data_IF_555046654372
#
_entry.id   IF_555046654372
#
_cell.length_a   1.000
_cell.length_b   1.000
_cell.length_c   1.000
_cell.angle_alpha   90.00
_cell.angle_beta   90.00
_cell.angle_gamma   90.00
#
_symmetry.space_group_name_H-M   'P 1'
#
loop_
_entity.id
_entity.type
_entity.pdbx_description
1 polymer ?
#
# COMPACT_ATOMS: atom_id res chain seq x y z
N UNK A 1 -17.22 14.16 -1.32
CA UNK A 1 -18.08 15.16 -0.83
C UNK A 1 -20.08 14.94 -0.46
N UNK A 2 -19.33 13.49 0.11
CA UNK A 2 -20.97 12.89 1.58
C UNK A 2 -21.77 13.56 2.38
N UNK A 3 -20.62 14.33 3.45
CA UNK A 3 -20.73 15.25 4.49
C UNK A 3 -21.96 16.31 3.39
N UNK A 4 -21.61 16.79 2.42
CA UNK A 4 -22.62 18.16 2.18
C UNK A 4 -23.76 17.74 1.46
N UNK A 5 -24.53 16.81 1.91
CA UNK A 5 -25.73 16.33 1.23
C UNK A 5 -26.67 15.48 2.21
N UNK A 6 -26.30 15.05 3.32
CA UNK A 6 -27.13 15.25 5.15
C UNK A 6 -27.11 16.46 5.64
N UNK A 7 -25.56 17.13 5.80
CA UNK A 7 -25.65 18.66 6.25
C UNK A 7 -25.03 19.24 5.45
N UNK A 8 -24.97 20.54 4.27
CA UNK A 8 -24.50 21.06 3.55
C UNK A 8 -24.54 22.55 4.45
N UNK A 9 -24.66 22.83 5.71
CA UNK A 9 -24.14 23.98 6.24
C UNK A 9 -23.18 23.51 7.17
N UNK A 10 -23.02 22.34 7.91
CA UNK A 10 -22.09 22.14 8.68
C UNK A 10 -21.03 21.30 7.51
N UNK A 11 -20.71 20.89 6.57
CA UNK A 11 -20.08 20.79 5.71
C UNK A 11 -19.14 22.06 4.72
N UNK A 12 -20.10 23.49 4.91
CA UNK A 12 -19.66 24.31 4.27
C UNK A 12 -18.64 25.20 5.56
N UNK A 13 -19.32 25.34 6.58
CA UNK A 13 -18.37 25.35 7.99
C UNK A 13 -17.29 24.88 8.51
N UNK A 14 -17.57 23.12 7.91
CA UNK A 14 -16.09 22.66 8.52
C UNK A 14 -15.07 22.16 7.79
N UNK A 15 -15.65 22.36 6.18
CA UNK A 15 -14.73 22.06 5.02
C UNK A 15 -14.19 23.26 4.70
N UNK A 16 -12.54 23.19 4.02
CA UNK A 16 -12.33 24.15 3.74
C UNK A 16 -12.84 24.76 2.31
N UNK A 17 -13.02 26.21 2.48
CA UNK A 17 -13.87 26.85 1.43
C UNK A 17 -12.89 27.73 0.39
N UNK A 18 -11.64 27.83 0.51
CA UNK A 18 -10.84 28.66 0.12
C UNK A 18 -9.65 27.72 -0.32
N UNK A 19 -8.63 27.85 -1.68
CA UNK A 19 -7.70 26.70 -2.20
C UNK A 19 -6.74 26.86 -1.42
N UNK A 20 -6.13 27.80 -0.79
CA UNK A 20 -5.02 27.97 0.45
C UNK A 20 -5.21 26.97 1.53
N UNK A 21 -6.54 27.11 1.74
CA UNK A 21 -6.98 25.75 2.96
C UNK A 21 -6.87 24.63 2.84
N UNK A 22 -6.72 24.25 1.69
CA UNK A 22 -6.76 22.62 1.07
C UNK A 22 -5.43 22.57 0.77
N UNK A 23 -4.44 23.47 0.19
CA UNK A 23 -2.93 23.19 0.28
C UNK A 23 -2.21 22.81 1.54
N UNK A 24 -3.16 23.64 2.70
CA UNK A 24 -2.22 23.51 4.16
C UNK A 24 -2.57 22.09 4.39
N UNK A 25 -4.39 21.76 4.36
CA UNK A 25 -4.35 20.14 4.43
C UNK A 25 -4.01 19.19 3.94
N UNK A 26 -3.58 19.53 2.54
CA UNK A 26 -2.58 18.49 1.44
C UNK A 26 -1.30 18.44 2.10
N UNK A 27 -0.76 19.63 3.00
CA UNK A 27 0.67 19.54 3.48
C UNK A 27 0.64 18.41 4.88
N UNK A 28 -0.37 18.99 5.08
CA UNK A 28 -0.25 17.67 6.91
C UNK A 28 -0.90 16.13 6.26
N UNK A 29 -1.64 16.26 5.27
CA UNK A 29 -1.95 14.90 4.88
C UNK A 29 -0.51 14.23 4.48
N UNK A 30 0.29 15.16 3.57
CA UNK A 30 2.01 14.38 3.23
C UNK A 30 2.41 13.89 4.19
N UNK A 31 2.40 14.78 5.22
CA UNK A 31 2.80 14.30 6.39
C UNK A 31 2.88 13.21 7.15
N UNK A 32 1.62 13.11 7.53
CA UNK A 32 0.87 11.70 7.88
C UNK A 32 0.61 10.76 6.98
N UNK A 33 0.70 10.72 5.65
CA UNK A 33 1.07 9.40 4.85
C UNK A 33 2.87 9.14 4.59
N UNK A 34 3.67 10.24 4.49
CA UNK A 34 5.04 9.42 4.75
C UNK A 34 5.24 9.11 6.31
N UNK A 35 5.11 9.49 7.32
CA UNK A 35 4.99 8.81 8.12
C UNK A 35 4.35 7.23 8.64
N UNK A 36 3.30 7.24 7.78
CA UNK A 36 2.48 5.89 8.21
C UNK A 36 3.13 5.13 6.94
N UNK A 37 3.71 5.48 6.20
CA UNK A 37 4.30 4.20 5.07
C UNK A 37 5.76 4.31 5.73
N UNK A 38 6.36 4.97 6.19
CA UNK A 38 7.58 5.14 7.00
C UNK A 38 6.98 3.79 8.34
N UNK A 39 6.40 4.19 9.46
CA UNK A 39 5.51 3.10 9.79
C UNK A 39 5.79 1.88 9.73
N UNK A 40 5.04 1.56 8.27
CA UNK A 40 4.98 0.33 7.68
C UNK A 40 6.04 -0.58 7.86
N UNK A 41 7.09 0.43 6.81
CA UNK A 41 8.22 0.14 6.38
C UNK A 41 9.27 -0.88 8.11
N UNK A 42 9.08 0.35 8.88
CA UNK A 42 9.36 -0.62 10.41
C UNK A 42 8.78 -1.49 11.05
N UNK A 43 7.35 -2.09 10.29
CA UNK A 43 6.90 -3.13 11.00
C UNK A 43 7.57 -4.60 10.28
N UNK A 44 7.92 -4.46 8.96
CA UNK A 44 8.19 -5.00 7.80
C UNK A 44 9.59 -6.22 8.75
N UNK A 45 8.90 -7.52 9.25
CA UNK A 45 9.56 -8.45 9.30
C UNK A 45 10.65 -9.60 8.13
N UNK A 46 11.84 -8.66 8.09
CA UNK A 46 12.62 -9.28 7.11
C UNK A 46 12.77 -10.72 7.34
N UNK A 47 12.92 -10.70 8.75
CA UNK A 47 13.85 -12.09 8.89
C UNK A 47 12.99 -13.34 8.66
N UNK A 48 11.37 -13.17 8.67
CA UNK A 48 10.22 -14.36 8.92
C UNK A 48 10.23 -14.45 7.15
N UNK A 49 10.73 -13.02 6.16
CA UNK A 49 10.82 -13.44 4.85
C UNK A 49 11.71 -14.75 4.77
N UNK A 50 13.42 -14.61 4.67
CA UNK A 50 14.43 -15.23 4.62
C UNK A 50 14.18 -16.72 5.01
N UNK A 51 13.51 -17.36 5.92
CA UNK A 51 13.16 -18.60 6.26
C UNK A 51 12.10 -19.31 5.38
N UNK A 52 10.96 -18.35 4.81
CA UNK A 52 9.85 -18.96 3.89
C UNK A 52 9.61 -18.96 2.66
N UNK A 53 10.80 -18.05 1.97
CA UNK A 53 11.01 -17.29 1.30
C UNK A 53 10.53 -17.93 -0.11
N UNK A 54 10.48 -18.89 -0.60
CA UNK A 54 10.38 -19.61 -1.70
C UNK A 54 9.12 -19.97 -2.41
N UNK A 55 7.99 -19.99 -1.37
CA UNK A 55 6.42 -20.87 -1.54
C UNK A 55 6.30 -19.35 -1.33
N UNK A 56 6.76 -18.29 -0.28
CA UNK A 56 5.82 -17.08 -0.53
C UNK A 56 6.12 -16.28 -1.43
N UNK A 57 7.38 -16.14 -2.27
CA UNK A 57 7.74 -15.77 -3.67
C UNK A 57 6.57 -16.18 -4.58
N UNK A 58 6.67 -17.01 -4.96
CA UNK A 58 5.87 -17.93 -6.06
C UNK A 58 3.92 -17.45 -5.95
N UNK A 59 3.55 -17.37 -4.70
CA UNK A 59 2.56 -16.71 -3.81
C UNK A 59 2.21 -15.03 -4.58
N UNK A 60 3.18 -14.78 -3.81
CA UNK A 60 3.65 -13.05 -4.45
C UNK A 60 3.74 -12.84 -5.55
N UNK A 61 5.06 -13.51 -6.45
CA UNK A 61 4.76 -13.83 -8.04
C UNK A 61 3.43 -13.40 -8.85
N UNK A 62 2.62 -14.72 -9.08
CA UNK A 62 1.29 -15.13 -9.14
C UNK A 62 0.24 -14.16 -8.68
N UNK A 63 0.21 -13.64 -7.84
CA UNK A 63 -0.48 -12.69 -6.78
C UNK A 63 -0.19 -11.15 -6.96
N UNK A 64 1.13 -10.77 -7.90
CA UNK A 64 1.09 -9.50 -8.31
C UNK A 64 1.15 -9.33 -10.46
N UNK A 65 1.94 -10.41 -10.61
CA UNK A 65 1.51 -10.39 -12.24
C UNK A 65 -0.05 -10.70 -12.76
N UNK A 66 -0.92 -11.38 -12.39
CA UNK A 66 -1.77 -11.55 -12.60
C UNK A 66 -2.67 -10.47 -12.60
N UNK A 67 -2.62 -10.01 -10.80
CA UNK A 67 -3.61 -8.87 -10.73
C UNK A 67 -3.56 -7.33 -11.75
N UNK A 68 -1.49 -7.62 -11.62
CA UNK A 68 -1.01 -6.08 -12.64
C UNK A 68 -1.39 -6.45 -14.25
N UNK A 69 -1.30 -7.21 -14.73
CA UNK A 69 -1.89 -7.96 -15.94
C UNK A 69 -2.83 -7.38 -16.30
N UNK A 70 -4.13 -7.89 -15.80
CA UNK A 70 -5.36 -7.79 -15.74
C UNK A 70 -5.68 -6.29 -15.42
N UNK A 71 -5.32 -5.67 -14.34
CA UNK A 71 -5.37 -4.28 -14.17
C UNK A 71 -4.91 -2.87 -15.70
N UNK A 72 -3.55 -3.82 -16.22
CA UNK A 72 -3.44 -2.69 -17.31
C UNK A 72 -4.23 -2.78 -18.18
N UNK A 73 -4.71 -4.44 -18.95
CA UNK A 73 -5.60 -4.98 -19.64
C UNK A 73 -6.63 -4.26 -19.81
N UNK A 74 -7.24 -3.87 -18.74
CA UNK A 74 -8.56 -2.96 -18.59
C UNK A 74 -8.66 -1.51 -17.97
N UNK A 75 -7.29 -0.87 -17.97
CA UNK A 75 -6.83 0.20 -18.06
C UNK A 75 -7.18 0.91 -19.11
N UNK A 76 -6.53 0.26 -20.71
CA UNK A 76 -6.86 0.72 -21.32
C UNK A 76 -7.68 1.37 -22.33
N UNK A 77 -9.13 0.49 -22.25
CA UNK A 77 -10.53 0.27 -22.46
C UNK A 77 -10.87 1.30 -21.34
N UNK A 78 -10.53 1.48 -20.38
CA UNK A 78 -11.26 2.35 -19.26
C UNK A 78 -11.10 3.85 -19.05
N UNK A 79 -9.53 3.87 -19.66
CA UNK A 79 -9.18 5.30 -19.83
C UNK A 79 -9.76 6.04 -20.77
N UNK A 80 -10.70 5.47 -21.85
CA UNK A 80 -11.57 5.67 -22.54
C UNK A 80 -12.69 6.60 -22.24
N UNK A 81 -13.09 5.73 -21.36
CA UNK A 81 -14.36 6.21 -20.61
C UNK A 81 -14.36 6.71 -19.20
N UNK A 82 -13.33 6.80 -18.50
CA UNK A 82 -12.69 7.74 -17.11
C UNK A 82 -12.05 8.31 -17.46
N UNK A 83 -11.09 8.35 -18.17
CA UNK A 83 -10.23 9.40 -18.47
C UNK A 83 -10.38 10.73 -19.32
N UNK A 84 -10.66 11.78 -18.57
CA UNK A 84 -10.69 12.92 -19.20
C UNK A 84 -9.43 14.08 -18.84
N UNK A 85 -8.70 13.36 -18.58
CA UNK A 85 -7.12 14.19 -18.09
C UNK A 85 -6.46 14.38 -18.99
N UNK A 86 -4.68 14.67 -18.48
CA UNK A 86 -3.85 15.24 -19.13
C UNK A 86 -2.55 14.80 -19.50
N UNK A 87 -2.66 13.13 -18.75
CA UNK A 87 -1.45 12.07 -18.63
C UNK A 87 -1.81 11.20 -19.61
N UNK A 88 -0.79 10.37 -20.05
CA UNK A 88 -0.49 9.73 -21.01
C UNK A 88 -1.80 8.08 -20.74
N UNK A 89 -2.53 7.54 -21.63
CA UNK A 89 -3.37 6.18 -21.75
C UNK A 89 -1.96 5.36 -20.61
N UNK A 90 -1.36 5.32 -21.36
CA UNK A 90 -0.24 4.18 -20.96
C UNK A 90 -0.39 4.31 -19.46
N UNK A 91 0.40 5.38 -19.13
CA UNK A 91 0.82 6.42 -17.50
C UNK A 91 -0.69 5.61 -17.05
N UNK A 92 -1.85 5.80 -17.00
CA UNK A 92 -2.96 5.14 -16.85
C UNK A 92 -2.93 3.64 -16.57
N UNK A 93 -3.24 3.32 -17.89
CA UNK A 93 -3.47 1.43 -17.78
C UNK A 93 -2.30 0.79 -16.66
N UNK A 94 -0.90 1.50 -16.81
CA UNK A 94 0.30 0.56 -15.79
C UNK A 94 -0.25 0.90 -14.40
N UNK A 95 -0.63 2.22 -13.88
CA UNK A 95 -0.96 3.28 -12.24
C UNK A 95 -1.91 2.14 -12.54
N UNK A 96 -3.54 1.96 -12.83
CA UNK A 96 -4.31 0.66 -12.90
C UNK A 96 -3.72 -0.56 -12.21
N UNK A 97 -2.84 -1.05 -13.02
CA UNK A 97 -2.34 -2.39 -13.14
C UNK A 97 -1.70 -2.53 -11.81
N UNK A 98 -1.19 -1.47 -11.20
CA UNK A 98 -0.35 -1.38 -9.81
C UNK A 98 -1.36 -0.95 -8.73
N UNK A 99 -2.36 -0.19 -8.84
CA UNK A 99 -3.45 -0.40 -8.00
C UNK A 99 -4.00 -1.44 -7.67
N UNK A 100 -4.12 -2.44 -8.82
CA UNK A 100 -5.12 -3.98 -8.58
C UNK A 100 -4.11 -4.66 -8.31
N UNK A 101 -2.65 -4.53 -8.16
CA UNK A 101 -1.69 -5.64 -7.79
C UNK A 101 -1.22 -5.29 -6.16
N UNK A 102 -1.55 -3.96 -5.71
CA UNK A 102 -1.42 -3.82 -4.44
C UNK A 102 -2.25 -4.41 -2.95
N UNK A 103 -1.92 -4.94 -2.24
CA UNK A 103 -1.99 -5.05 -0.81
C UNK A 103 -2.31 -4.39 -0.26
N UNK A 104 -2.77 -4.41 1.54
CA UNK A 104 -2.13 -3.97 2.74
C UNK A 104 -2.19 -4.73 3.75
N UNK A 105 -0.26 -5.03 3.97
CA UNK A 105 0.07 -5.75 5.06
C UNK A 105 -0.42 -5.29 6.73
N UNK A 106 -0.41 -4.94 6.99
CA UNK A 106 -1.29 -4.13 8.25
C UNK A 106 -2.45 -4.87 8.49
N UNK A 107 -2.75 -4.68 6.88
CA UNK A 107 -5.39 -5.15 7.66
C UNK A 107 -4.95 -6.55 7.53
N UNK A 108 -3.66 -7.12 6.63
CA UNK A 108 -3.74 -8.26 6.61
C UNK A 108 -3.60 -8.56 8.05
N UNK A 109 -2.56 -8.47 8.50
CA UNK A 109 -1.99 -8.31 9.99
C UNK A 109 -2.50 -8.66 11.37
N UNK A 110 -3.79 -7.47 11.09
CA UNK A 110 -4.52 -7.78 11.83
C UNK A 110 -5.90 -8.26 11.98
N UNK A 111 -6.44 -8.48 10.67
CA UNK A 111 -7.45 -9.97 10.45
C UNK A 111 -7.18 -10.73 10.89
N UNK A 112 -5.59 -11.23 10.77
CA UNK A 112 -5.28 -13.00 11.14
C UNK A 112 -4.57 -12.72 12.55
N UNK A 113 -4.43 -11.21 13.05
CA UNK A 113 -4.92 -11.43 14.45
C UNK A 113 -5.77 -11.38 15.20
N UNK A 114 -6.98 -10.98 15.09
CA UNK A 114 -8.15 -11.24 15.53
C UNK A 114 -8.94 -12.33 15.18
N UNK A 115 -8.32 -13.13 14.20
CA UNK A 115 -8.68 -14.19 14.21
C UNK A 115 -7.66 -15.45 14.83
N UNK A 116 -6.76 -15.00 15.62
CA UNK A 116 -6.18 -15.91 15.99
C UNK A 116 -4.80 -17.00 15.26
N UNK A 117 -4.54 -16.40 14.01
CA UNK A 117 -3.80 -17.38 12.80
C UNK A 117 -2.52 -16.82 12.09
N UNK A 118 -2.48 -15.98 12.98
CA UNK A 118 -0.68 -15.50 13.20
C UNK A 118 0.45 -16.13 12.77
N UNK A 119 0.18 -17.28 13.81
CA UNK A 119 1.30 -18.29 14.08
C UNK A 119 1.03 -19.35 13.21
N UNK A 120 -0.01 -19.31 12.21
CA UNK A 120 -0.19 -20.17 11.62
C UNK A 120 0.87 -20.47 10.59
N UNK A 121 0.71 -21.75 9.88
CA UNK A 121 1.47 -21.59 8.42
C UNK A 121 0.89 -20.83 7.49
N UNK A 122 -0.50 -21.08 7.40
CA UNK A 122 -0.84 -20.37 6.35
C UNK A 122 -0.68 -18.47 6.80
N UNK A 123 -1.20 -18.03 8.11
CA UNK A 123 -0.94 -16.63 8.49
C UNK A 123 0.50 -16.21 8.36
N UNK A 124 1.35 -17.04 8.39
CA UNK A 124 2.98 -16.67 8.39
C UNK A 124 3.17 -16.36 6.90
N UNK A 125 2.71 -17.37 6.08
CA UNK A 125 2.85 -17.43 4.55
C UNK A 125 2.03 -16.15 3.92
N UNK A 126 0.90 -15.68 4.28
CA UNK A 126 0.32 -14.81 3.77
C UNK A 126 1.18 -13.58 4.69
N UNK A 127 1.30 -13.36 5.28
CA UNK A 127 2.33 -12.34 6.23
C UNK A 127 3.80 -12.01 5.12
N UNK A 128 4.02 -13.23 4.86
CA UNK A 128 5.39 -13.31 4.08
C UNK A 128 5.58 -12.64 2.31
N UNK A 129 3.98 -13.00 1.89
CA UNK A 129 3.86 -13.00 0.81
C UNK A 129 3.64 -11.00 0.98
N UNK A 130 2.69 -10.67 1.39
CA UNK A 130 2.22 -9.21 1.84
C UNK A 130 3.61 -8.29 1.98
N UNK A 131 4.44 -8.97 3.29
CA UNK A 131 5.54 -8.03 2.40
C UNK A 131 5.83 -7.63 1.30
N UNK A 132 6.78 -8.93 0.27
CA UNK A 132 6.92 -8.77 -0.52
C UNK A 132 5.92 -7.97 -1.85
N UNK A 133 5.09 -8.42 -1.82
CA UNK A 133 3.68 -7.21 -2.49
C UNK A 133 4.14 -5.97 -2.11
N UNK A 134 4.01 -5.65 -0.90
CA UNK A 134 3.91 -4.25 0.06
C UNK A 134 5.40 -3.59 -0.87
N UNK A 135 6.12 -3.89 -0.78
CA UNK A 135 7.66 -3.32 -1.12
C UNK A 135 7.51 -3.44 -3.27
N UNK A 136 7.18 -4.56 -3.89
CA UNK A 136 7.01 -4.55 -5.14
C UNK A 136 5.90 -3.22 -5.24
N UNK A 137 5.15 -3.04 -4.32
CA UNK A 137 4.09 -2.22 -4.50
C UNK A 137 4.44 -0.61 -4.72
N UNK A 138 5.60 -0.78 -3.65
CA UNK A 138 6.19 0.82 -3.91
C UNK A 138 6.81 1.00 -4.70
N UNK A 139 7.91 0.41 -5.03
CA UNK A 139 8.68 -0.08 -6.22
C UNK A 139 7.89 0.47 -7.77
N UNK A 140 6.61 0.21 -8.00
CA UNK A 140 5.90 0.03 -9.41
C UNK A 140 5.64 1.40 -8.90
N UNK A 141 4.97 1.66 -7.87
CA UNK A 141 4.46 3.03 -7.80
C UNK A 141 5.20 4.42 -8.01
N UNK A 142 6.74 4.20 -7.30
CA UNK A 142 8.00 4.97 -7.58
C UNK A 142 8.19 4.66 -9.44
N UNK A 143 8.03 3.58 -9.92
CA UNK A 143 8.19 3.91 -11.64
C UNK A 143 7.22 4.47 -12.20
N UNK A 144 6.18 4.66 -12.14
CA UNK A 144 4.95 4.43 -12.70
C UNK A 144 4.41 6.61 -12.91
N UNK A 145 4.89 6.58 -11.29
CA UNK A 145 5.09 8.50 -10.62
C UNK A 145 5.79 8.93 -11.45
N UNK A 146 7.39 8.53 -11.73
CA UNK A 146 8.31 8.66 -12.76
C UNK A 146 8.07 9.03 -13.99
N UNK A 147 7.35 7.91 -14.30
CA UNK A 147 6.73 7.92 -15.66
C UNK A 147 6.05 9.22 -16.12
N UNK A 148 5.04 9.27 -15.20
CA UNK A 148 3.78 10.58 -14.99
C UNK A 148 4.39 12.27 -15.16
N UNK A 149 5.46 11.77 -14.26
CA UNK A 149 5.94 13.42 -14.22
C UNK A 149 7.34 13.53 -15.57
N UNK A 150 8.02 12.42 -15.52
CA UNK A 150 9.01 12.57 -16.76
C UNK A 150 8.56 12.67 -18.09
N UNK A 151 7.53 11.61 -17.83
CA UNK A 151 6.87 11.61 -19.93
C UNK A 151 7.51 10.13 -20.33
N UNK A 152 6.91 9.48 -21.39
CA UNK A 152 7.06 7.94 -21.83
C UNK A 152 8.01 8.15 -22.63
N UNK A 153 9.30 8.02 -22.73
CA UNK A 153 10.51 8.15 -23.23
C UNK A 153 11.36 7.14 -23.10
N UNK A 154 11.75 6.45 -23.64
CA UNK A 154 12.58 5.02 -22.87
C UNK A 154 14.17 5.44 -22.65
N UNK A 155 14.25 6.36 -22.58
CA UNK A 155 15.28 7.08 -21.74
C UNK A 155 15.15 7.63 -20.23
N UNK A 156 13.77 8.41 -20.40
CA UNK A 156 13.30 8.75 -19.20
C UNK A 156 12.84 7.31 -18.11
N UNK A 157 12.64 6.71 -18.65
CA UNK A 157 11.65 5.02 -17.79
C UNK A 157 12.98 4.61 -17.37
N UNK A 158 14.70 4.63 -18.56
CA UNK A 158 16.06 4.25 -17.82
C UNK A 158 16.16 4.60 -16.39
N UNK A 159 16.67 6.42 -16.36
CA UNK A 159 16.79 6.94 -15.59
C UNK A 159 15.93 6.48 -14.48
N UNK A 160 14.41 6.99 -14.48
CA UNK A 160 13.60 6.57 -13.36
C UNK A 160 14.19 4.67 -12.60
N UNK A 161 14.49 3.68 -13.60
CA UNK A 161 14.74 2.75 -12.71
C UNK A 161 15.98 2.85 -12.48
N UNK A 162 17.30 3.10 -13.23
CA UNK A 162 18.85 3.72 -12.23
C UNK A 162 18.39 4.42 -11.14
N UNK A 163 17.75 5.73 -11.02
CA UNK A 163 17.44 6.28 -10.05
C UNK A 163 17.04 5.76 -8.72
N UNK A 164 15.90 4.73 -9.07
CA UNK A 164 15.69 4.10 -8.18
C UNK A 164 16.41 2.84 -7.50
N UNK A 165 17.11 2.09 -8.40
CA UNK A 165 18.35 1.04 -7.80
C UNK A 165 19.44 2.24 -7.33
N UNK A 166 19.67 3.30 -7.86
CA UNK A 166 20.54 4.13 -6.82
C UNK A 166 20.32 4.38 -5.53
N UNK A 167 18.43 4.31 -5.19
CA UNK A 167 18.40 4.99 -3.71
C UNK A 167 18.44 3.94 -2.93
N UNK A 168 17.67 2.27 -3.83
CA UNK A 168 18.06 1.15 -2.73
C UNK A 168 19.35 0.70 -2.53
N UNK A 169 20.27 1.11 -3.71
CA UNK A 169 21.62 1.19 -2.98
C UNK A 169 22.34 1.92 -2.24
N UNK A 170 22.01 2.97 -2.04
CA UNK A 170 22.76 4.13 -1.46
C UNK A 170 22.16 4.16 -0.07
N UNK A 171 20.51 3.37 0.00
CA UNK A 171 19.86 3.06 1.74
C UNK A 171 20.57 1.71 1.75
N UNK A 172 21.15 0.79 1.09
CA UNK A 172 21.61 -0.42 1.96
C UNK A 172 23.48 -0.02 2.30
N UNK A 173 23.64 0.86 2.02
CA UNK A 173 25.19 0.18 1.63
C UNK A 173 25.62 2.09 2.69
N UNK A 174 24.78 3.03 2.36
CA UNK A 174 25.04 4.46 3.24
C UNK A 174 24.00 4.67 4.36
N UNK A 175 22.58 4.56 3.74
CA UNK A 175 21.25 4.76 4.92
C UNK A 175 21.53 3.85 5.61
N UNK A 176 22.11 2.18 5.89
CA UNK A 176 21.71 1.21 7.05
C UNK A 176 23.41 1.98 8.10
N UNK A 177 24.35 1.99 7.81
CA UNK A 177 25.30 2.29 8.54
C UNK A 177 24.55 4.18 9.39
N UNK A 178 24.17 4.98 8.52
CA UNK A 178 23.76 5.87 9.35
C UNK A 178 22.64 5.74 10.25
N UNK A 179 21.19 4.82 10.15
CA UNK A 179 20.42 4.47 10.63
C UNK A 179 21.02 3.93 12.29
N UNK A 180 22.12 3.11 12.00
CA UNK A 180 21.93 2.47 13.24
C UNK A 180 23.09 3.58 14.02
N UNK A 181 24.05 4.09 13.27
CA UNK A 181 24.68 5.64 14.44
C UNK A 181 23.83 6.43 14.85
N UNK A 182 22.55 6.64 14.30
CA UNK A 182 21.73 7.93 14.57
C UNK A 182 20.85 7.43 15.47
N UNK A 183 20.29 5.80 15.89
CA UNK A 183 19.91 5.28 17.04
C UNK A 183 20.86 4.50 17.69
N UNK A 184 21.96 5.08 17.72
CA UNK A 184 23.26 4.75 18.80
C UNK A 184 22.91 5.89 19.68
N UNK A 185 22.64 7.23 19.07
CA UNK A 185 22.63 8.56 19.84
C UNK A 185 22.06 8.69 20.54
N UNK A 186 20.62 7.69 20.53
CA UNK A 186 19.44 8.14 21.29
C UNK A 186 19.79 7.51 22.62
N UNK A 187 20.63 6.95 23.06
CA UNK A 187 21.41 6.43 24.13
C UNK A 187 20.57 5.50 25.16
N UNK A 188 19.53 5.76 24.85
CA UNK A 188 18.38 4.76 25.31
C UNK A 188 17.04 5.22 25.48
N UNK A 189 16.82 6.61 25.20
CA UNK A 189 16.14 7.49 25.00
C UNK A 189 14.46 6.90 23.96
N UNK A 190 13.30 6.65 24.26
CA UNK A 190 12.13 6.37 23.33
C UNK A 190 11.77 7.37 22.88
N UNK A 191 11.79 8.90 23.31
CA UNK A 191 11.82 10.43 22.75
C UNK A 191 12.51 10.40 22.11
N UNK A 192 13.73 10.45 22.07
CA UNK A 192 15.06 10.55 20.63
C UNK A 192 14.96 10.05 19.86
N UNK A 193 14.60 8.45 20.09
CA UNK A 193 14.55 8.00 18.93
C UNK A 193 13.23 7.71 17.93
N UNK A 194 12.05 8.00 18.86
CA UNK A 194 11.00 8.73 17.47
C UNK A 194 11.67 9.93 17.28
N UNK A 195 11.51 11.16 17.70
CA UNK A 195 12.21 12.24 17.23
C UNK A 195 13.17 12.24 15.86
N UNK A 196 14.10 10.88 16.25
CA UNK A 196 15.08 10.53 15.52
C UNK A 196 14.51 10.01 14.28
N UNK A 197 13.57 9.14 14.41
CA UNK A 197 13.29 8.47 13.48
C UNK A 197 12.11 8.98 12.26
N UNK A 198 11.40 9.74 12.96
CA UNK A 198 10.89 10.62 12.76
C UNK A 198 11.59 11.22 11.53
N UNK A 199 12.48 12.47 11.84
CA UNK A 199 12.74 12.57 10.95
C UNK A 199 14.07 12.06 10.05
N UNK A 200 14.61 11.27 10.12
CA UNK A 200 14.77 10.10 9.08
C UNK A 200 14.26 9.26 8.29
N UNK A 201 12.98 9.33 8.59
CA UNK A 201 11.90 9.22 7.43
C UNK A 201 11.39 10.32 6.69
N UNK A 202 11.49 11.82 6.69
CA UNK A 202 11.06 12.80 6.33
C UNK A 202 12.06 13.29 5.60
N UNK A 203 13.88 12.93 5.80
CA UNK A 203 14.49 13.27 5.20
C UNK A 203 14.84 12.69 3.72
N UNK A 204 14.49 11.00 3.98
CA UNK A 204 14.73 10.20 2.81
C UNK A 204 13.44 10.40 2.12
N UNK A 205 12.33 10.45 2.54
CA UNK A 205 11.65 10.92 1.65
C UNK A 205 11.54 12.15 0.72
N UNK A 206 12.37 13.44 1.62
CA UNK A 206 13.08 14.25 0.33
C UNK A 206 14.04 13.95 -0.21
N UNK A 207 14.92 13.55 0.05
CA UNK A 207 16.12 12.70 -1.09
C UNK A 207 15.46 12.26 -1.80
N UNK A 208 14.70 11.25 -1.58
CA UNK A 208 13.55 10.58 -2.86
C UNK A 208 12.93 11.29 -3.94
N UNK A 209 12.84 12.12 -3.61
CA UNK A 209 11.49 13.49 -4.14
C UNK A 209 12.62 14.35 -4.69
N UNK A 210 13.82 14.99 -4.03
CA UNK A 210 14.86 15.60 -4.75
C UNK A 210 15.37 14.96 -6.13
N UNK A 211 15.62 13.40 -6.22
CA UNK A 211 15.98 12.97 -7.48
C UNK A 211 14.80 12.39 -8.18
N UNK A 212 13.46 13.01 -8.58
CA UNK A 212 12.53 13.04 -9.11
C UNK A 212 11.66 11.83 -9.12
N UNK A 213 12.19 11.00 -7.61
CA UNK A 213 10.66 9.68 -7.49
C UNK A 213 10.06 9.89 -6.75
N UNK A 214 9.28 8.91 -5.93
CA UNK A 214 8.08 9.30 -5.17
C UNK A 214 8.48 9.18 -3.80
N UNK A 215 8.37 10.28 -2.87
CA UNK A 215 8.58 10.50 -1.43
C UNK A 215 8.23 9.37 -0.60
N UNK A 216 7.05 8.82 -1.11
CA UNK A 216 7.03 7.92 0.11
C UNK A 216 7.99 6.40 -0.01
N UNK A 217 8.55 5.89 -1.30
CA UNK A 217 9.41 5.00 -1.28
C UNK A 217 10.55 5.41 -0.54
N UNK A 218 10.89 6.91 -0.26
CA UNK A 218 11.98 6.90 0.35
C UNK A 218 11.58 6.62 2.33
N UNK A 219 10.51 7.42 2.20
CA UNK A 219 9.65 6.86 3.91
C UNK A 219 10.15 5.54 4.04
N UNK A 220 9.26 4.63 2.98
CA UNK A 220 9.45 3.36 3.33
C UNK A 220 10.56 2.47 3.20
N UNK A 221 11.67 2.89 2.30
CA UNK A 221 12.82 1.93 2.56
C UNK A 221 13.72 3.02 3.97
N UNK A 222 13.47 4.00 4.46
CA UNK A 222 14.06 4.21 5.66
C UNK A 222 13.26 3.30 6.58
N UNK A 223 12.07 3.37 6.75
CA UNK A 223 11.57 2.91 7.81
C UNK A 223 11.70 1.16 8.02
N UNK A 224 11.75 0.24 6.63
CA UNK A 224 12.64 -0.43 6.85
C UNK A 224 13.73 -0.87 7.10
N UNK A 225 14.74 0.12 7.07
CA UNK A 225 16.11 -0.03 7.41
C UNK A 225 16.04 0.01 9.05
N UNK A 226 15.00 1.19 9.36
CA UNK A 226 15.18 1.22 11.30
C UNK A 226 14.51 -0.34 11.50
N UNK A 227 13.44 -0.82 10.94
CA UNK A 227 12.67 -2.17 11.31
C UNK A 227 13.71 -3.07 11.00
N UNK A 228 14.80 -3.77 10.51
CA UNK A 228 16.51 -4.08 10.41
C UNK A 228 17.76 -3.93 11.27
N UNK A 229 16.99 -2.76 12.10
CA UNK A 229 17.97 -2.46 13.31
C UNK A 229 17.83 -3.11 14.33
N UNK A 230 16.89 -4.25 14.46
CA UNK A 230 16.41 -5.59 15.78
C UNK A 230 15.33 -4.50 16.19
N UNK A 231 14.81 -5.64 17.07
CA UNK A 231 13.45 -5.81 17.84
C UNK A 231 13.78 -4.13 19.17
N UNK A 232 14.75 -4.58 19.82
CA UNK A 232 14.76 -3.14 20.37
C UNK A 232 14.52 -1.71 19.68
N UNK A 233 15.06 -1.35 18.62
CA UNK A 233 14.80 -0.03 17.64
C UNK A 233 13.11 -0.43 17.66
N UNK A 234 12.37 -1.45 17.01
CA UNK A 234 10.70 -1.34 17.63
C UNK A 234 9.94 -1.45 18.77
N UNK A 235 10.26 -1.71 19.60
CA UNK A 235 10.02 -1.39 21.05
C UNK A 235 10.12 0.25 21.30
N UNK A 236 11.35 0.74 20.81
CA UNK A 236 11.04 2.39 21.03
C UNK A 236 10.73 3.36 19.85
N UNK A 237 10.20 2.71 19.18
CA UNK A 237 9.33 3.34 18.19
C UNK A 237 7.97 3.25 18.61
N UNK A 238 7.27 2.56 19.71
CA UNK A 238 6.24 2.03 20.36
C UNK A 238 5.06 3.37 20.29
N UNK A 239 6.12 4.62 20.89
CA UNK A 239 5.01 6.13 20.87
C UNK A 239 4.87 6.82 19.36
N UNK A 240 6.00 6.41 18.22
CA UNK A 240 5.62 6.78 16.90
C UNK A 240 4.47 6.35 16.70
N UNK A 241 4.06 5.07 16.22
CA UNK A 241 3.01 4.08 16.10
C UNK A 241 1.51 4.61 17.25
N UNK A 242 1.69 4.76 18.15
CA UNK A 242 0.69 5.37 18.61
C UNK A 242 0.18 6.56 17.96
N UNK A 243 1.03 7.66 17.79
CA UNK A 243 0.79 9.13 17.25
C UNK A 243 0.34 8.73 15.78
N UNK A 244 1.22 8.21 14.79
CA UNK A 244 0.96 8.05 13.34
C UNK A 244 -0.49 7.30 13.29
N UNK A 245 -1.06 5.81 14.33
CA UNK A 245 -1.98 5.57 13.94
C UNK A 245 -3.23 5.94 14.68
N UNK A 246 -3.17 6.39 15.93
CA UNK A 246 -3.99 7.19 16.81
C UNK A 246 -4.39 8.55 16.28
N UNK A 247 -3.46 9.49 15.38
CA UNK A 247 -3.31 11.09 15.15
C UNK A 247 -3.38 11.03 13.53
N UNK A 248 -2.51 10.59 12.62
CA UNK A 248 -1.98 11.10 11.36
C UNK A 248 -2.88 10.15 10.65
N UNK A 249 -3.45 8.73 10.82
CA UNK A 249 -3.83 7.89 9.96
C UNK A 249 -5.26 8.24 9.85
N UNK A 250 -5.80 8.45 10.88
CA UNK A 250 -7.45 8.98 10.90
C UNK A 250 -7.40 10.35 9.96
N UNK A 251 -6.43 11.22 10.42
CA UNK A 251 -6.14 12.65 9.60
C UNK A 251 -6.02 12.28 8.12
N UNK A 252 -4.83 11.55 8.03
CA UNK A 252 -4.84 11.25 5.82
C UNK A 252 -6.20 10.11 5.62
N UNK A 253 -7.08 9.52 6.42
CA UNK A 253 -7.84 8.98 6.19
C UNK A 253 -9.32 10.42 5.75
N UNK A 254 -9.39 10.89 6.74
CA UNK A 254 -10.70 12.20 6.40
C UNK A 254 -10.02 12.64 5.10
N UNK A 255 -8.99 13.82 4.68
CA UNK A 255 -8.19 14.36 3.73
C UNK A 255 -8.75 13.25 2.25
N UNK A 256 -7.96 12.32 2.45
CA UNK A 256 -8.73 11.12 1.30
C UNK A 256 -10.14 10.96 1.25
N UNK A 257 -10.95 10.50 2.20
CA UNK A 257 -12.17 10.49 2.23
C UNK A 257 -12.86 11.76 1.59
N UNK A 258 -12.66 13.01 1.59
CA UNK A 258 -13.30 14.33 1.46
C UNK A 258 -12.85 14.54 -0.20
N UNK A 259 -12.07 13.76 -0.68
CA UNK A 259 -11.95 13.38 -2.31
C UNK A 259 -12.80 12.80 -2.68
N UNK A 260 -13.12 11.62 -2.41
CA UNK A 260 -14.24 10.64 -3.13
C UNK A 260 -15.46 11.52 -3.56
N UNK A 261 -15.86 11.20 -4.41
CA UNK A 261 -16.81 11.73 -4.73
C UNK A 261 -17.92 10.43 -4.81
N UNK A 262 -19.00 10.17 -4.58
CA UNK A 262 -19.70 9.18 -4.58
C UNK A 262 -20.84 9.59 -5.53
N UNK A 263 -21.08 11.14 -6.37
CA UNK A 263 -21.99 10.99 -7.01
C UNK A 263 -21.62 10.96 -8.11
N UNK A 264 -20.30 10.90 -8.37
CA UNK A 264 -20.04 10.11 -9.76
C UNK A 264 -20.91 8.85 -10.46
N UNK A 265 -20.84 8.19 -9.23
CA UNK A 265 -21.46 6.76 -9.41
C UNK A 265 -23.10 6.89 -9.96
N UNK A 266 -23.66 7.60 -9.75
CA UNK A 266 -25.14 8.29 -10.15
C UNK A 266 -24.70 7.91 -12.07
N UNK A 267 -23.63 7.97 -12.52
CA UNK A 267 -23.52 7.56 -14.06
C UNK A 267 -23.20 6.41 -14.11
N UNK A 268 -24.16 5.59 -15.32
CA UNK A 268 -24.67 4.50 -15.28
C UNK A 268 -22.68 3.99 -15.60
N UNK A 269 -22.11 4.66 -16.33
CA UNK A 269 -20.75 4.37 -17.36
C UNK A 269 -19.72 3.95 -16.12
N UNK A 270 -20.17 4.97 -14.85
CA UNK A 270 -18.92 5.29 -14.16
C UNK A 270 -18.92 3.94 -12.93
N UNK A 271 -20.47 3.72 -12.70
CA UNK A 271 -20.77 2.46 -11.27
C UNK A 271 -20.61 1.20 -12.29
N UNK A 272 -20.95 0.96 -14.19
CA UNK A 272 -20.03 -0.15 -14.49
C UNK A 272 -18.59 -0.65 -14.58
N UNK A 273 -17.93 0.69 -14.72
CA UNK A 273 -16.52 0.71 -14.33
C UNK A 273 -16.36 0.09 -13.50
N UNK A 274 -16.74 0.94 -11.76
CA UNK A 274 -16.32 0.70 -10.63
C UNK A 274 -16.64 -0.77 -10.36
N UNK A 275 -18.02 -1.38 -10.82
CA UNK A 275 -18.12 -2.88 -10.64
C UNK A 275 -17.06 -3.82 -11.54
N UNK A 276 -16.97 -3.59 -12.88
CA UNK A 276 -16.01 -4.37 -13.55
C UNK A 276 -14.64 -4.29 -12.44
N UNK A 277 -14.14 -2.98 -12.10
CA UNK A 277 -12.79 -2.95 -11.75
C UNK A 277 -12.65 -3.89 -10.46
N UNK A 278 -13.85 -3.54 -9.39
CA UNK A 278 -13.91 -4.39 -8.43
C UNK A 278 -13.57 -6.22 -8.40
N UNK A 279 -14.66 -6.42 -9.38
CA UNK A 279 -14.70 -7.37 -10.31
C UNK A 279 -13.45 -8.44 -10.67
N UNK A 280 -12.97 -7.75 -11.09
CA UNK A 280 -11.29 -7.92 -11.78
C UNK A 280 -10.24 -7.67 -10.74
N UNK A 281 -10.23 -6.65 -9.62
CA UNK A 281 -9.47 -6.83 -8.12
C UNK A 281 -9.60 -8.17 -8.02
N UNK A 282 -11.23 -8.26 -7.31
CA UNK A 282 -10.97 -9.61 -6.20
C UNK A 282 -10.48 -10.68 -6.69
N UNK A 283 -10.99 -11.24 -8.00
CA UNK A 283 -10.85 -12.14 -8.79
C UNK A 283 -9.47 -12.63 -9.41
N UNK A 284 -8.31 -11.50 -9.80
CA UNK A 284 -7.17 -11.19 -9.80
C UNK A 284 -5.88 -11.11 -9.07
N UNK A 285 -6.41 -11.03 -7.88
CA UNK A 285 -6.11 -10.97 -6.95
C UNK A 285 -5.80 -12.63 -6.04
N UNK A 286 -7.66 -12.76 -6.24
CA UNK A 286 -7.58 -13.79 -5.27
C UNK A 286 -6.76 -15.08 -6.31
N UNK A 287 -7.24 -15.49 -7.62
CA UNK A 287 -6.76 -16.12 -8.24
C UNK A 287 -5.33 -16.22 -8.23
N UNK A 288 -4.86 -15.32 -8.37
CA UNK A 288 -3.22 -14.94 -8.45
C UNK A 288 -2.37 -15.73 -7.26
N UNK A 289 -2.99 -15.27 -6.18
CA UNK A 289 -2.48 -16.03 -4.46
C UNK A 289 -3.14 -17.72 -4.62
N UNK A 290 -4.25 -17.71 -5.45
CA UNK A 290 -4.74 -19.50 -5.20
C UNK A 290 -3.75 -20.28 -6.03
N UNK A 291 -3.44 -19.74 -6.98
CA UNK A 291 -3.05 -20.24 -8.12
C UNK A 291 -1.40 -20.45 -7.64
N UNK A 292 -0.46 -19.28 -7.56
CA UNK A 292 0.79 -19.55 -6.86
C UNK A 292 0.76 -20.70 -5.38
N UNK A 293 -0.43 -20.11 -4.67
CA UNK A 293 -0.19 -21.76 -3.41
C UNK A 293 -0.83 -22.51 -4.24
N UNK A 294 -1.61 -22.83 -5.14
CA UNK A 294 -1.70 -24.77 -5.84
C UNK A 294 -0.16 -25.10 -6.45
N UNK A 295 0.64 -23.68 -7.02
CA UNK A 295 1.91 -24.25 -7.65
C UNK A 295 2.98 -24.87 -6.67
N UNK A 296 2.53 -24.36 -5.27
CA UNK A 296 3.83 -24.33 -4.01
C UNK A 296 3.08 -25.54 -3.46
N UNK A 297 2.06 -26.60 -4.10
CA UNK A 297 1.90 -27.95 -3.31
C UNK A 297 1.07 -27.48 -1.90
N UNK A 298 0.34 -26.52 -1.77
CA UNK A 298 -0.50 -26.68 -0.34
C UNK A 298 -2.13 -26.71 -0.99
N UNK A 299 -2.62 -27.20 0.03
CA UNK A 299 -4.24 -28.00 0.04
C UNK A 299 -4.54 -26.76 -0.47
N UNK A 300 -6.11 -27.18 -1.30
CA UNK A 300 -7.34 -26.52 -1.29
C UNK A 300 -7.44 -25.07 -0.72
N UNK A 301 -7.69 -25.48 0.57
CA UNK A 301 -8.32 -25.10 1.65
C UNK A 301 -6.80 -23.51 2.17
N UNK A 302 -6.36 -24.21 2.34
CA UNK A 302 -4.88 -23.63 2.48
C UNK A 302 -4.58 -22.35 1.12
N UNK A 303 -4.94 -22.52 -0.31
CA UNK A 303 -4.81 -22.00 -1.30
C UNK A 303 -6.22 -20.77 -1.62
N UNK A 304 -7.05 -21.43 -0.52
CA UNK A 304 -8.28 -20.67 -0.39
C UNK A 304 -8.20 -19.31 0.33
N UNK A 305 -8.21 -19.95 1.45
CA UNK A 305 -7.43 -19.39 3.04
C UNK A 305 -6.17 -17.62 2.53
N UNK A 306 -5.31 -18.17 1.31
CA UNK A 306 -4.29 -17.19 1.16
C UNK A 306 -4.75 -16.60 0.41
N UNK A 307 -5.49 -17.02 -0.66
CA UNK A 307 -6.30 -16.36 -1.69
C UNK A 307 -7.24 -15.25 -1.02
N UNK A 308 -7.94 -15.51 0.09
CA UNK A 308 -8.91 -14.28 1.25
C UNK A 308 -7.71 -13.48 1.41
N UNK A 309 -7.38 -14.10 2.00
CA UNK A 309 -5.99 -13.41 3.33
C UNK A 309 -5.40 -12.18 2.44
N UNK A 310 -4.85 -12.90 1.19
CA UNK A 310 -4.73 -11.52 0.64
C UNK A 310 -5.15 -10.45 -0.35
N UNK A 311 -6.03 -10.89 -0.67
CA UNK A 311 -7.50 -9.72 -0.93
C UNK A 311 -7.69 -8.86 0.05
N UNK A 312 -6.60 -8.79 1.42
CA UNK A 312 -7.23 -7.43 2.24
C UNK A 312 -6.62 -6.38 1.64
N UNK A 313 -7.17 -5.52 0.91
CA UNK A 313 -6.33 -3.95 0.25
C UNK A 313 -7.02 -3.33 1.69
N UNK A 314 -6.91 -1.90 1.04
CA UNK A 314 -6.84 -1.07 2.82
C UNK A 314 -5.75 0.36 2.51
N UNK A 315 -5.54 0.36 3.70
CA UNK A 315 -4.73 1.99 3.41
C UNK A 315 -3.66 2.13 2.81
N UNK A 316 -2.80 1.09 2.24
CA UNK A 316 -1.75 0.91 0.76
C UNK A 316 -2.77 1.97 -0.31
N UNK A 317 -3.73 0.83 -0.70
CA UNK A 317 -4.63 1.05 -1.86
C UNK A 317 -4.77 2.65 -2.10
N UNK A 318 -5.40 3.05 -0.58
CA UNK A 318 -6.00 4.23 -0.66
C UNK A 318 -4.42 5.52 -0.83
N UNK A 319 -3.63 5.03 -0.03
CA UNK A 319 -2.51 6.25 -0.56
C UNK A 319 -2.00 6.30 -1.87
N UNK A 320 -1.95 4.64 -2.61
CA UNK A 320 -1.74 4.77 -4.07
C UNK A 320 -2.57 5.75 -4.78
N UNK A 321 -4.05 5.78 -4.63
CA UNK A 321 -5.13 6.09 -5.26
C UNK A 321 -5.03 8.00 -5.46
N UNK A 322 -4.25 8.30 -3.69
CA UNK A 322 -4.01 9.65 -3.67
C UNK A 322 -3.05 10.15 -4.51
N UNK A 323 -1.73 9.08 -4.46
CA UNK A 323 -0.84 9.77 -5.09
C UNK A 323 -1.04 9.55 -6.73
N UNK A 324 -1.71 9.02 -7.39
CA UNK A 324 -2.44 8.70 -8.68
C UNK A 324 -3.30 10.25 -9.04
N UNK A 325 -4.23 10.37 -7.66
CA UNK A 325 -5.18 11.34 -7.77
C UNK A 325 -4.28 12.94 -8.01
N UNK A 326 -2.75 12.77 -7.01
CA UNK A 326 -1.97 14.51 -7.38
C UNK A 326 -0.90 13.99 -8.48
N UNK A 327 -0.49 13.35 -8.96
CA UNK A 327 0.11 13.32 -10.37
C UNK A 327 -0.74 13.50 -11.13
N UNK A 328 -2.09 13.58 -10.96
CA UNK A 328 -2.92 14.25 -12.35
C UNK A 328 -3.41 12.30 -13.45
N UNK A 329 -2.83 11.49 -12.54
CA UNK A 329 -2.90 10.14 -13.00
C UNK A 329 -4.39 9.37 -13.11
N UNK A 330 -4.83 9.79 -12.13
CA UNK A 330 -6.70 9.35 -11.88
C UNK A 330 -7.29 11.03 -11.63
N UNK A 331 -8.46 11.05 -12.21
CA UNK A 331 -9.15 12.06 -12.09
C UNK A 331 -10.63 11.66 -10.90
N UNK A 332 -10.76 11.99 -10.38
CA UNK A 332 -12.11 11.91 -9.02
C UNK A 332 -12.60 10.87 -9.25
N UNK A 333 -13.36 10.48 -10.54
CA UNK A 333 -13.72 9.00 -11.20
C UNK A 333 -12.83 7.52 -10.60
N UNK A 334 -11.93 7.83 -11.40
CA UNK A 334 -11.15 6.46 -11.19
C UNK A 334 -10.57 6.84 -9.37
N UNK A 335 -10.19 7.54 -9.06
CA UNK A 335 -10.04 7.57 -7.66
C UNK A 335 -10.71 7.40 -6.76
N UNK A 336 -11.79 7.75 -6.64
CA UNK A 336 -13.87 7.31 -6.46
C UNK A 336 -13.29 5.40 -6.20
N UNK A 337 -13.46 5.05 -7.64
CA UNK A 337 -13.30 3.42 -7.86
C UNK A 337 -12.55 3.19 -7.14
N UNK A 338 -11.13 3.18 -7.21
CA UNK A 338 -9.75 2.53 -6.24
C UNK A 338 -10.24 2.47 -4.97
N UNK A 339 -10.76 3.51 -4.30
CA UNK A 339 -10.77 4.06 -2.93
C UNK A 339 -12.27 3.06 -2.73
N UNK A 340 -12.90 2.72 -3.19
CA UNK A 340 -13.91 1.83 -3.39
C UNK A 340 -13.86 0.26 -3.36
N UNK A 341 -12.90 0.28 -4.19
CA UNK A 341 -12.09 -1.53 -4.39
C UNK A 341 -11.45 -1.71 -2.59
N UNK A 342 -10.57 -0.38 -2.68
CA UNK A 342 -9.83 -0.75 -1.02
C UNK A 342 -10.79 -1.16 0.34
N UNK A 343 -11.91 -0.30 0.19
CA UNK A 343 -13.13 -0.43 1.15
C UNK A 343 -13.77 -1.74 1.30
N UNK A 344 -14.29 -1.67 0.03
CA UNK A 344 -15.30 -3.14 -0.51
C UNK A 344 -14.04 -4.40 -0.07
N UNK A 345 -12.91 -4.65 -0.48
CA UNK A 345 -11.75 -5.99 -0.46
C UNK A 345 -11.40 -6.17 1.03
N UNK A 346 -11.18 -4.60 1.72
CA UNK A 346 -10.86 -5.14 3.32
C UNK A 346 -11.87 -5.22 4.20
N UNK A 347 -13.54 -5.15 3.34
CA UNK A 347 -14.39 -6.23 4.70
C UNK A 347 -14.57 -6.67 4.02
N UNK A 348 -14.64 -7.27 2.75
CA UNK A 348 -14.26 -9.11 2.11
C UNK A 348 -13.79 -10.08 2.87
N UNK A 349 -12.25 -10.17 2.86
CA UNK A 349 -11.68 -10.68 3.41
C UNK A 349 -11.49 -11.16 4.92
N UNK A 350 -11.82 -10.32 5.57
CA UNK A 350 -12.33 -11.68 7.34
C UNK A 350 -13.03 -12.43 7.14
N UNK A 351 -14.28 -12.25 6.54
CA UNK A 351 -15.62 -13.38 6.54
C UNK A 351 -14.95 -14.39 5.79
N UNK A 352 -14.49 -14.33 4.40
CA UNK A 352 -13.75 -15.31 3.44
C UNK A 352 -13.12 -16.05 4.03
N UNK A 353 -11.90 -15.22 4.46
CA UNK A 353 -10.77 -16.10 4.96
C UNK A 353 -10.85 -17.21 6.41
N UNK A 354 -11.95 -16.69 7.24
CA UNK A 354 -12.69 -17.70 8.33
C UNK A 354 -13.52 -18.61 7.78
N UNK A 355 -14.00 -18.43 6.65
CA UNK A 355 -15.15 -19.55 5.92
C UNK A 355 -13.95 -20.81 5.62
N UNK A 356 -12.83 -20.07 4.71
CA UNK A 356 -11.74 -20.99 4.46
C UNK A 356 -11.09 -22.23 5.40
N UNK A 357 -10.60 -21.11 6.89
CA UNK A 357 -10.06 -21.73 7.58
C UNK A 357 -10.76 -22.97 8.10
N UNK A 358 -12.27 -22.53 8.46
CA UNK A 358 -12.84 -23.81 8.61
C UNK A 358 -12.54 -24.81 8.53
N UNK A 359 -12.20 -24.83 6.99
CA UNK A 359 -11.92 -26.34 6.51
C UNK A 359 -10.39 -26.64 6.38
N UNK A 360 -9.35 -25.88 6.52
CA UNK A 360 -8.36 -25.89 6.65
C UNK A 360 -7.99 -27.44 7.42
N UNK A 361 -7.45 -28.93 7.18
CA UNK A 361 -7.04 -29.61 8.31
C UNK A 361 -5.73 -29.16 9.01
N UNK A 362 -6.32 -29.80 10.44
CA UNK A 362 -5.14 -29.53 11.14
C UNK A 362 -3.90 -30.47 11.28
N UNK A 363 -3.08 -30.10 10.83
CA UNK A 363 -1.81 -30.81 10.84
C UNK A 363 -0.90 -30.63 11.91
N UNK A 364 -0.36 -32.02 12.62
CA UNK A 364 0.86 -31.70 13.51
C UNK A 364 1.85 -30.36 13.68
N UNK A 365 2.05 -29.60 12.13
CA UNK A 365 2.77 -28.98 12.23
C UNK A 365 2.44 -27.62 12.20
N UNK A 366 0.81 -28.03 12.66
CA UNK A 366 0.05 -26.46 13.16
C UNK A 366 -0.57 -25.87 14.31
N UNK A 367 -0.06 -27.08 15.24
CA UNK A 367 -0.53 -27.31 16.61
C UNK A 367 1.03 -26.89 17.74
N UNK A 368 2.41 -26.66 17.07
CA UNK A 368 3.19 -25.93 17.96
C UNK A 368 3.17 -24.32 18.68
N UNK A 369 2.25 -24.47 19.37
CA UNK A 369 2.63 -23.00 20.34
C UNK A 369 1.92 -21.94 19.61
#
# INVERSE_FOLDING_TARGET
>A
MCCGWLAPEAAAWLLPSSPEQTHLLDAVGQIAVLLLVGLTGIELDFALVRRRGRTALRVSLSGLVIPLALGIALGYPLAKILYTGTADTTVFALFLGVAMCVSALPVIAKTLMDMNLIHRNVGQLTLVAGVVDDAFGWFMLSVVSAMAVGGLTTGKVAIALVSLLLVVLVAVVVGRPVVRAVLRLSNGSEERTVAMAAAMILLAAAGTQALGLEAIFGAFVCGALIGTSGEFARARTASLRTVVLAFLAPLFFATAGLRVDLRALANPKVLAAALIVLAVAIFGKFAGAYLGARLSRLSKWEALALGAGMNARGVIEVIVAMVGLRLGILDTNSYTIIVLVAVVTSVMAPPLLRMAMKRVEYTEENSCT
#
